data_IF_194632199837
#
_entry.id   IF_194632199837
#
_cell.length_a   1.000
_cell.length_b   1.000
_cell.length_c   1.000
_cell.angle_alpha   90.00
_cell.angle_beta   90.00
_cell.angle_gamma   90.00
#
_symmetry.space_group_name_H-M   'P 1'
#
loop_
_entity.id
_entity.type
_entity.pdbx_description
1 polymer ?
#
# COMPACT_ATOMS: atom_id res chain seq x y z
N UNK A 1 -2.71 12.22 -21.21
CA UNK A 1 -1.43 11.85 -21.88
C UNK A 1 -0.94 13.15 -22.30
N UNK A 2 0.18 13.70 -22.29
CA UNK A 2 0.83 14.86 -23.29
C UNK A 2 0.78 14.23 -24.27
N UNK A 3 0.72 14.56 -25.79
CA UNK A 3 0.46 13.97 -27.08
C UNK A 3 2.12 14.17 -27.31
N UNK A 4 3.15 13.57 -27.35
CA UNK A 4 4.41 13.68 -27.88
C UNK A 4 5.37 12.38 -27.64
N UNK A 5 4.19 11.16 -28.65
CA UNK A 5 4.72 9.79 -28.22
C UNK A 5 4.83 9.23 -30.21
N UNK A 6 6.18 8.50 -30.25
CA UNK A 6 5.87 8.01 -31.84
C UNK A 6 4.76 7.30 -32.51
N UNK A 7 4.72 6.91 -33.35
CA UNK A 7 3.54 5.86 -33.58
C UNK A 7 2.24 6.10 -33.64
N UNK A 8 2.29 7.51 -34.05
CA UNK A 8 0.58 8.23 -33.74
C UNK A 8 -0.44 7.95 -34.80
N UNK A 9 -0.19 6.89 -36.04
CA UNK A 9 -0.94 6.27 -36.82
C UNK A 9 -1.39 4.66 -36.49
N UNK A 10 -0.74 4.56 -34.88
CA UNK A 10 -2.08 3.40 -34.32
C UNK A 10 -2.87 3.59 -33.28
N UNK A 11 -4.25 3.63 -32.98
CA UNK A 11 -5.59 4.05 -32.43
C UNK A 11 -5.11 3.00 -31.66
N UNK A 12 -5.24 3.87 -29.94
CA UNK A 12 -4.82 2.96 -29.42
C UNK A 12 -6.13 3.26 -27.91
N UNK A 13 -7.28 2.28 -27.31
CA UNK A 13 -7.94 2.99 -26.73
C UNK A 13 -7.66 3.90 -25.50
N UNK A 14 -8.20 4.99 -25.05
CA UNK A 14 -7.46 5.84 -23.93
C UNK A 14 -8.50 5.50 -22.68
N UNK A 15 -7.18 5.29 -21.63
CA UNK A 15 -7.96 4.99 -20.24
C UNK A 15 -7.70 6.32 -19.88
N UNK A 16 -9.00 6.10 -18.46
CA UNK A 16 -8.80 7.50 -17.42
C UNK A 16 -7.73 7.41 -16.72
N UNK A 17 -7.34 8.92 -16.89
CA UNK A 17 -6.44 9.65 -16.36
C UNK A 17 -6.18 9.55 -14.79
N UNK A 18 -5.39 9.64 -14.04
CA UNK A 18 -5.18 9.93 -12.72
C UNK A 18 -5.65 11.09 -11.94
N UNK A 19 -6.63 11.34 -10.82
CA UNK A 19 -6.40 10.04 -10.31
C UNK A 19 -8.22 9.04 -10.52
N UNK A 20 -7.64 7.98 -10.44
CA UNK A 20 -8.81 7.00 -11.41
C UNK A 20 -9.78 6.60 -10.28
N UNK A 21 -11.08 6.45 -10.97
CA UNK A 21 -11.60 5.65 -10.17
C UNK A 21 -12.00 4.04 -10.70
N UNK A 22 -12.17 4.18 -11.92
CA UNK A 22 -12.42 3.00 -12.97
C UNK A 22 -11.07 2.65 -13.24
N UNK A 23 -10.69 0.58 -13.62
CA UNK A 23 -9.80 0.44 -14.58
C UNK A 23 -8.06 0.49 -13.47
N UNK A 24 -8.82 0.56 -11.45
CA UNK A 24 -7.34 1.03 -11.46
C UNK A 24 -6.20 -0.52 -11.02
N UNK A 25 -5.10 0.09 -11.35
CA UNK A 25 -3.98 -0.86 -11.39
C UNK A 25 -3.33 -1.28 -10.23
N UNK A 26 -2.81 -2.14 -9.84
CA UNK A 26 -2.35 -2.12 -8.36
C UNK A 26 -0.63 -3.27 -8.93
N UNK A 27 0.25 -2.48 -8.52
CA UNK A 27 1.43 -3.36 -8.58
C UNK A 27 1.75 -3.65 -7.27
N UNK A 28 2.61 -4.94 -7.23
CA UNK A 28 3.02 -5.61 -5.43
C UNK A 28 4.59 -5.18 -6.21
N UNK A 29 5.59 -4.78 -4.98
CA UNK A 29 6.18 -4.80 -4.72
C UNK A 29 7.06 -5.53 -3.90
N UNK A 30 7.44 -6.55 -4.69
CA UNK A 30 8.41 -8.08 -3.48
C UNK A 30 10.05 -7.44 -2.84
N UNK A 31 10.36 -6.14 -2.80
CA UNK A 31 11.14 -5.51 -2.47
C UNK A 31 12.36 -5.19 -3.51
N UNK A 32 11.55 -4.12 -4.37
CA UNK A 32 12.42 -3.53 -5.08
C UNK A 32 13.82 -2.40 -4.17
N UNK A 33 14.62 -2.51 -5.40
CA UNK A 33 15.54 -1.69 -4.32
C UNK A 33 15.29 0.46 -4.98
N UNK A 34 15.75 1.14 -4.56
CA UNK A 34 15.01 2.47 -4.93
C UNK A 34 15.41 2.90 -6.71
N UNK A 35 16.11 2.19 -6.78
CA UNK A 35 16.68 2.57 -8.08
C UNK A 35 16.16 1.85 -8.96
N UNK A 36 15.48 0.90 -9.10
CA UNK A 36 14.64 0.00 -9.71
C UNK A 36 13.19 -0.02 -9.45
N UNK A 37 13.00 0.99 -8.50
CA UNK A 37 11.82 1.21 -8.35
C UNK A 37 11.58 2.74 -9.06
N UNK A 38 12.48 3.92 -8.83
CA UNK A 38 12.35 4.77 -9.65
C UNK A 38 12.40 4.80 -11.15
N UNK A 39 13.33 3.70 -11.52
CA UNK A 39 13.42 3.27 -13.20
C UNK A 39 12.00 2.84 -13.70
N UNK A 40 11.26 1.89 -12.80
CA UNK A 40 9.91 1.50 -12.78
C UNK A 40 9.36 2.69 -13.21
N UNK A 41 8.67 3.56 -12.13
CA UNK A 41 7.94 4.48 -11.77
C UNK A 41 8.07 5.59 -13.20
N UNK A 42 9.53 5.70 -13.92
CA UNK A 42 9.47 6.99 -14.85
C UNK A 42 8.44 6.25 -16.37
N UNK A 43 8.85 5.28 -16.73
CA UNK A 43 7.97 5.09 -16.92
C UNK A 43 7.07 4.07 -17.51
N UNK A 44 6.33 3.43 -16.13
CA UNK A 44 5.38 3.08 -15.47
C UNK A 44 3.76 3.63 -14.90
N UNK A 45 4.81 4.49 -14.11
CA UNK A 45 3.80 5.50 -13.20
C UNK A 45 2.31 5.78 -13.37
N UNK A 46 2.40 6.12 -14.88
CA UNK A 46 0.90 6.40 -15.53
C UNK A 46 -0.24 5.53 -15.45
N UNK A 47 0.35 4.45 -15.26
CA UNK A 47 -0.76 2.81 -15.69
C UNK A 47 -0.83 2.41 -14.34
N UNK A 48 0.45 2.79 -13.09
CA UNK A 48 -0.15 2.10 -11.78
C UNK A 48 -0.62 2.88 -11.17
N UNK A 49 -1.63 2.65 -9.78
CA UNK A 49 -2.17 3.42 -8.97
C UNK A 49 -1.83 3.18 -7.56
N UNK A 50 -1.68 1.95 -7.70
CA UNK A 50 -1.24 1.24 -6.16
C UNK A 50 -0.15 0.46 -5.89
N UNK A 51 0.67 0.93 -5.08
CA UNK A 51 1.81 0.12 -4.76
C UNK A 51 1.66 -0.75 -3.53
N UNK A 52 1.52 -2.26 -3.57
CA UNK A 52 1.68 -3.08 -2.64
C UNK A 52 3.04 -3.39 -2.20
N UNK A 53 3.49 -2.59 -0.74
CA UNK A 53 4.72 -3.31 -0.24
C UNK A 53 4.27 -4.86 0.16
N UNK A 54 5.13 -6.11 -0.30
CA UNK A 54 4.71 -7.35 -0.16
C UNK A 54 4.83 -7.58 1.20
N UNK A 55 3.83 -8.58 1.99
CA UNK A 55 3.80 -9.22 2.73
C UNK A 55 4.32 -8.34 4.32
N UNK A 56 5.60 -8.89 4.96
CA UNK A 56 5.71 -7.87 5.99
C UNK A 56 7.32 -7.64 5.84
N UNK A 57 7.62 -7.38 4.56
CA UNK A 57 8.81 -6.23 4.15
C UNK A 57 8.62 -5.30 4.96
N UNK A 58 7.74 -4.12 5.05
CA UNK A 58 7.82 -2.81 5.63
C UNK A 58 8.50 -3.50 6.48
N UNK A 59 8.62 -4.59 7.54
CA UNK A 59 9.05 -4.72 8.75
C UNK A 59 10.66 -5.03 8.63
N UNK A 60 11.40 -5.26 7.66
CA UNK A 60 12.16 -6.30 7.06
C UNK A 60 13.72 -5.36 6.87
N UNK A 61 12.84 -3.70 6.19
CA UNK A 61 13.91 -2.80 6.02
C UNK A 61 14.12 -1.46 6.85
N UNK A 62 15.00 -1.17 6.47
CA UNK A 62 15.48 0.20 7.95
C UNK A 62 14.01 1.25 7.63
N UNK A 63 13.82 1.92 8.26
CA UNK A 63 13.11 2.90 8.91
C UNK A 63 13.31 3.96 7.49
N UNK A 64 14.24 4.58 7.38
CA UNK A 64 14.77 5.37 6.63
C UNK A 64 14.27 5.36 4.69
N UNK A 65 15.29 3.91 4.39
CA UNK A 65 14.52 3.30 3.23
C UNK A 65 13.00 3.40 3.24
N UNK A 66 12.33 2.82 4.28
CA UNK A 66 10.94 2.66 3.80
C UNK A 66 10.61 3.87 3.59
N UNK A 67 10.83 4.62 4.72
CA UNK A 67 10.07 6.19 4.52
C UNK A 67 10.67 7.26 3.09
N UNK A 68 11.82 6.51 2.20
CA UNK A 68 12.36 7.20 0.91
C UNK A 68 11.28 6.69 -0.22
N UNK A 69 11.30 5.40 0.15
CA UNK A 69 10.32 4.22 -0.80
C UNK A 69 9.06 4.90 -0.69
N UNK A 70 8.48 4.97 -0.22
CA UNK A 70 7.15 5.46 -0.01
C UNK A 70 6.92 6.41 -0.30
N UNK A 71 7.96 7.78 -0.28
CA UNK A 71 8.40 9.43 -0.80
C UNK A 71 8.20 9.04 -2.28
N UNK A 72 8.90 8.07 -2.53
CA UNK A 72 9.30 8.00 -4.03
C UNK A 72 8.17 7.65 -5.28
N UNK A 73 6.89 6.58 -4.37
CA UNK A 73 5.81 6.09 -4.88
C UNK A 73 4.55 7.22 -5.15
N UNK A 74 4.67 8.16 -4.28
CA UNK A 74 3.77 9.02 -4.14
C UNK A 74 4.35 10.40 -5.38
N UNK A 75 5.50 10.56 -4.86
CA UNK A 75 6.26 11.54 -6.04
C UNK A 75 5.63 11.05 -7.84
N UNK A 76 5.64 9.86 -7.74
CA UNK A 76 4.74 9.55 -8.93
C UNK A 76 3.29 9.47 -9.24
N UNK A 77 2.54 10.09 -8.19
CA UNK A 77 1.15 9.67 -7.54
C UNK A 77 0.82 8.23 -7.84
N UNK A 78 1.49 7.69 -7.21
CA UNK A 78 1.22 6.12 -7.13
C UNK A 78 1.11 5.68 -5.16
N UNK A 79 -0.16 5.57 -4.84
CA UNK A 79 -0.10 5.17 -3.56
C UNK A 79 0.20 4.01 -2.88
N UNK A 80 1.04 3.69 -2.29
CA UNK A 80 1.93 3.07 -1.23
C UNK A 80 0.74 2.47 0.16
N UNK A 81 1.07 1.36 -0.09
CA UNK A 81 0.40 0.77 0.87
C UNK A 81 1.21 -1.24 1.56
N UNK A 82 1.13 -1.21 3.02
CA UNK A 82 1.74 -2.60 3.49
C UNK A 82 0.74 -3.35 2.70
N UNK A 83 1.33 -5.02 3.00
CA UNK A 83 0.59 -6.15 2.63
C UNK A 83 -0.11 -6.35 4.03
N UNK A 84 -1.50 -6.94 3.91
CA UNK A 84 -2.40 -7.35 4.85
C UNK A 84 -1.93 -8.36 5.94
N UNK A 85 -1.10 -9.61 5.44
CA UNK A 85 -0.01 -10.44 6.38
C UNK A 85 0.26 -9.26 7.31
N UNK A 86 1.07 -8.28 7.27
CA UNK A 86 2.08 -7.66 8.22
C UNK A 86 1.32 -6.91 9.24
N UNK A 87 -0.20 -6.72 8.96
CA UNK A 87 -1.09 -6.45 10.08
C UNK A 87 -1.81 -7.87 11.22
N UNK A 88 -2.25 -9.08 9.93
CA UNK A 88 -1.71 -9.93 10.94
C UNK A 88 -1.08 -10.56 11.75
N UNK A 89 -0.13 -10.35 11.07
CA UNK A 89 0.78 -10.99 11.99
C UNK A 89 0.72 -9.86 13.05
N UNK A 90 0.67 -8.53 13.68
CA UNK A 90 0.87 -7.74 14.68
C UNK A 90 -0.43 -8.43 15.69
N UNK A 91 -1.72 -8.70 14.85
CA UNK A 91 -2.35 -9.09 15.39
C UNK A 91 -2.75 -10.96 16.52
N UNK A 92 -2.21 -11.88 15.42
CA UNK A 92 -1.69 -12.78 16.38
C UNK A 92 -0.82 -12.39 17.25
N UNK A 93 0.35 -12.06 16.87
CA UNK A 93 1.57 -11.47 18.00
C UNK A 93 0.89 -10.71 19.35
N UNK A 94 -0.11 -10.23 19.15
CA UNK A 94 -0.53 -9.45 20.80
C UNK A 94 -1.90 -10.72 21.26
N UNK A 95 -2.81 -10.99 20.40
CA UNK A 95 -3.78 -12.40 20.71
C UNK A 95 -2.66 -13.75 21.87
N UNK A 96 -1.84 -14.25 21.30
CA UNK A 96 -0.70 -15.36 21.74
C UNK A 96 -0.52 -14.54 23.04
N UNK A 97 -0.40 -13.29 23.51
CA UNK A 97 0.32 -12.47 24.50
C UNK A 97 -0.48 -12.23 25.62
N UNK A 98 -1.93 -12.35 25.10
CA UNK A 98 -3.14 -12.17 26.08
C UNK A 98 -3.45 -10.58 26.26
N UNK A 99 -2.69 -9.84 24.80
CA UNK A 99 -2.98 -8.22 24.78
C UNK A 99 -3.83 -8.02 24.11
N UNK A 100 -4.65 -6.64 24.19
CA UNK A 100 -5.97 -6.29 23.69
C UNK A 100 -5.32 -6.12 21.54
N UNK A 101 -6.04 -6.60 20.97
CA UNK A 101 -5.59 -6.85 19.55
C UNK A 101 -6.06 -5.52 18.82
N UNK A 102 -6.78 -4.66 19.61
CA UNK A 102 -7.29 -3.44 18.79
C UNK A 102 -5.88 -2.57 19.43
N UNK A 103 -5.17 -2.46 20.69
CA UNK A 103 -4.30 -2.07 20.45
C UNK A 103 -2.81 -2.11 19.77
N UNK A 104 -2.84 -3.19 19.49
CA UNK A 104 -1.87 -3.45 18.37
C UNK A 104 -2.23 -2.85 16.89
N UNK A 105 -3.68 -3.10 16.37
CA UNK A 105 -4.18 -2.07 15.46
C UNK A 105 -3.58 -1.04 15.15
N UNK A 106 -3.69 -0.15 16.32
CA UNK A 106 -3.55 1.27 16.77
C UNK A 106 -2.66 1.56 16.34
N UNK A 107 -1.42 0.65 16.93
CA UNK A 107 -0.14 0.96 16.90
C UNK A 107 0.49 0.85 15.46
N UNK A 108 0.19 0.13 14.60
CA UNK A 108 0.23 -0.43 13.15
C UNK A 108 -0.72 0.66 12.33
N UNK A 109 -1.71 1.25 12.54
CA UNK A 109 -1.44 2.19 12.30
C UNK A 109 -0.98 3.83 12.16
N UNK A 110 -0.61 4.00 13.52
CA UNK A 110 0.31 4.88 13.16
C UNK A 110 1.51 4.92 12.92
N UNK A 111 2.36 3.75 12.81
CA UNK A 111 3.54 3.11 12.24
C UNK A 111 3.43 3.79 10.78
N UNK A 112 2.42 2.88 10.24
CA UNK A 112 1.99 3.11 8.80
C UNK A 112 1.81 4.63 8.13
N UNK A 113 1.37 5.48 9.16
CA UNK A 113 1.37 6.74 8.65
C UNK A 113 2.14 8.04 8.64
N UNK A 114 3.29 7.10 10.15
CA UNK A 114 4.34 7.40 10.00
C UNK A 114 5.83 7.42 8.92
N UNK A 115 5.59 6.11 8.38
CA UNK A 115 6.36 5.85 7.35
C UNK A 115 5.73 5.98 5.91
N UNK A 116 4.61 6.88 5.82
CA UNK A 116 4.42 7.70 4.70
C UNK A 116 3.21 7.06 3.48
N UNK A 117 2.51 5.47 3.96
CA UNK A 117 1.13 4.99 3.62
C UNK A 117 0.33 5.76 3.82
N UNK A 118 -0.47 5.80 2.91
CA UNK A 118 -2.19 6.76 2.63
C UNK A 118 -3.48 5.57 2.31
N UNK A 119 -3.00 4.35 2.27
CA UNK A 119 -3.74 3.12 2.07
C UNK A 119 -3.67 2.05 2.90
N UNK A 120 -4.43 1.24 3.24
CA UNK A 120 -4.61 0.30 3.79
C UNK A 120 -5.11 -0.99 3.53
N UNK A 121 -4.45 -2.51 3.63
CA UNK A 121 -4.91 -3.60 3.65
C UNK A 121 -5.26 -4.04 4.95
N UNK A 122 -6.63 -4.85 4.70
CA UNK A 122 -6.94 -5.39 5.70
C UNK A 122 -7.51 -6.80 5.39
N UNK A 123 -6.72 -7.96 5.38
CA UNK A 123 -6.92 -9.17 5.17
C UNK A 123 -7.06 -10.19 6.52
N UNK A 124 -7.46 -11.26 6.08
CA UNK A 124 -7.44 -12.98 7.36
C UNK A 124 -7.12 -13.95 6.84
N UNK A 125 -6.09 -13.70 5.68
CA UNK A 125 -5.53 -14.74 4.68
C UNK A 125 -4.62 -15.86 5.58
N UNK A 126 -3.84 -15.30 7.09
CA UNK A 126 -3.21 -16.11 7.46
C UNK A 126 -3.91 -16.65 9.05
N UNK A 127 -4.52 -15.42 9.55
CA UNK A 127 -5.11 -15.82 10.83
C UNK A 127 -6.64 -15.73 10.68
N UNK A 128 -7.52 -15.97 11.86
CA UNK A 128 -8.94 -16.13 11.42
C UNK A 128 -9.52 -14.50 12.44
N UNK A 129 -9.86 -13.76 11.59
CA UNK A 129 -10.29 -12.86 11.53
C UNK A 129 -12.09 -12.37 11.65
N UNK A 130 -12.84 -12.70 12.69
CA UNK A 130 -14.36 -12.63 12.11
C UNK A 130 -14.83 -11.48 11.72
N UNK A 131 -15.92 -11.43 10.81
CA UNK A 131 -16.20 -10.73 9.96
C UNK A 131 -16.76 -8.63 10.83
N UNK A 132 -16.92 -9.14 11.88
CA UNK A 132 -17.50 -8.29 13.36
C UNK A 132 -15.98 -7.84 13.15
N UNK A 133 -15.41 -8.35 13.78
CA UNK A 133 -14.07 -7.60 14.08
C UNK A 133 -12.86 -6.85 12.83
N UNK A 134 -13.00 -7.84 12.13
CA UNK A 134 -12.74 -6.82 10.58
C UNK A 134 -13.49 -5.75 10.43
N UNK A 135 -14.60 -5.65 10.18
CA UNK A 135 -15.68 -4.35 10.26
C UNK A 135 -15.00 -3.44 11.06
N UNK A 136 -14.45 -3.59 12.09
CA UNK A 136 -14.03 -2.48 13.43
C UNK A 136 -12.89 -2.30 13.05
N UNK A 137 -12.01 -2.97 12.45
CA UNK A 137 -10.27 -2.59 12.34
C UNK A 137 -10.75 -2.15 10.75
N UNK A 138 -11.20 -2.25 10.25
CA UNK A 138 -11.81 -1.24 9.12
C UNK A 138 -12.12 0.15 9.62
N UNK A 139 -13.27 -0.28 9.94
CA UNK A 139 -13.90 1.68 10.84
C UNK A 139 -13.04 1.96 11.60
N UNK A 140 -11.88 1.58 12.24
CA UNK A 140 -11.15 2.56 13.36
C UNK A 140 -10.16 2.70 12.14
N UNK A 141 -9.22 2.23 10.97
CA UNK A 141 -8.92 2.80 9.87
C UNK A 141 -9.42 4.49 9.40
N UNK A 142 -10.62 4.32 9.10
CA UNK A 142 -11.18 5.28 8.09
C UNK A 142 -11.77 6.40 9.47
N UNK A 143 -12.14 6.15 10.63
CA UNK A 143 -12.22 7.02 11.29
C UNK A 143 -11.36 7.80 12.38
N UNK A 144 -10.42 6.89 12.68
CA UNK A 144 -9.39 7.59 13.76
C UNK A 144 -8.04 7.84 12.88
N UNK A 145 -7.73 7.16 12.32
CA UNK A 145 -6.54 7.16 11.36
C UNK A 145 -7.05 7.85 9.74
N UNK A 146 -7.96 8.21 8.98
CA UNK A 146 -7.82 9.07 7.91
C UNK A 146 -7.52 8.03 6.39
N UNK A 147 -7.36 6.71 6.70
CA UNK A 147 -6.98 6.21 5.81
C UNK A 147 -7.66 5.87 4.42
#
# INVERSE_FOLDING_TARGET
MSKNTFFEGIEVMQREQKPREKGITMMIDWGLGLLSQEDILQIASSYIDLAKVAVGISRMVTKDFLIEKNALYRRFNVNPFPGGMLLELVIHQYKKRRKDALEAVKIYYEESRRVGYTVMEVSDNVIHITPQEKKTIISLAVEEFGY
#
